data_IF_167440461924
#
_entry.id   IF_167440461924
#
_cell.length_a   1.000
_cell.length_b   1.000
_cell.length_c   1.000
_cell.angle_alpha   90.00
_cell.angle_beta   90.00
_cell.angle_gamma   90.00
#
_symmetry.space_group_name_H-M   'P 1'
#
loop_
_entity.id
_entity.type
_entity.pdbx_description
1 polymer ?
#
# COMPACT_ATOMS: atom_id res chain seq x y z
N UNK A 1 11.06 1.92 -5.38
CA UNK A 1 9.81 0.97 -5.65
C UNK A 1 8.43 1.94 -5.52
N UNK A 2 8.17 1.52 -6.46
CA UNK A 2 6.38 1.56 -6.50
C UNK A 2 5.30 0.67 -6.80
N UNK A 3 4.78 0.28 -5.68
CA UNK A 3 3.68 -0.31 -6.14
C UNK A 3 2.40 -0.23 -6.54
N UNK A 4 1.83 -0.63 -7.31
CA UNK A 4 0.60 -0.33 -7.75
C UNK A 4 -0.77 -1.78 -7.46
N UNK A 5 -2.22 -1.60 -7.40
CA UNK A 5 -2.71 -2.42 -7.29
C UNK A 5 -2.30 -3.78 -7.62
N UNK A 6 -1.48 -3.89 -8.80
CA UNK A 6 -1.34 -4.97 -9.62
C UNK A 6 0.14 -5.43 -10.07
N UNK A 7 1.08 -4.37 -10.12
CA UNK A 7 2.27 -4.76 -10.21
C UNK A 7 3.09 -4.03 -9.63
N UNK A 8 4.21 -4.16 -9.56
CA UNK A 8 5.48 -3.29 -8.56
C UNK A 8 6.81 -3.47 -9.82
N UNK A 9 6.94 -1.97 -9.68
CA UNK A 9 8.17 -1.68 -10.60
C UNK A 9 9.33 -1.25 -9.51
N UNK A 10 10.29 -1.53 -9.69
CA UNK A 10 11.46 -1.16 -9.03
C UNK A 10 12.87 -0.71 -9.79
N UNK A 11 13.44 0.21 -9.33
CA UNK A 11 14.91 0.46 -9.98
C UNK A 11 15.80 0.60 -8.79
N UNK A 12 16.57 0.06 -8.94
CA UNK A 12 17.88 -0.36 -8.17
C UNK A 12 19.00 0.84 -8.12
N UNK A 13 19.96 1.63 -7.39
CA UNK A 13 20.64 2.50 -8.02
C UNK A 13 21.57 2.72 -9.31
N UNK A 14 22.27 1.11 -9.15
CA UNK A 14 22.48 0.59 -10.03
C UNK A 14 22.73 0.31 -11.56
N UNK A 15 21.24 0.68 -11.48
CA UNK A 15 20.54 0.47 -12.60
C UNK A 15 19.64 1.71 -13.03
N UNK A 16 19.77 2.81 -12.18
CA UNK A 16 19.52 4.16 -12.59
C UNK A 16 20.30 5.60 -13.60
N UNK A 17 19.53 5.35 -14.61
CA UNK A 17 20.07 6.12 -15.86
C UNK A 17 20.44 7.53 -14.80
N UNK A 18 22.36 8.10 -15.46
CA UNK A 18 22.38 9.12 -15.70
C UNK A 18 21.88 9.80 -16.77
N UNK A 19 20.81 10.64 -17.12
CA UNK A 19 20.75 11.27 -17.90
C UNK A 19 21.51 12.85 -18.13
N UNK A 20 21.54 13.13 -19.47
CA UNK A 20 22.11 14.27 -19.43
C UNK A 20 21.32 15.37 -20.28
N UNK A 21 20.94 16.45 -19.31
CA UNK A 21 19.76 16.93 -19.17
C UNK A 21 20.14 18.38 -20.30
N UNK A 22 19.68 18.27 -21.44
CA UNK A 22 19.70 19.82 -22.18
C UNK A 22 18.58 20.96 -22.01
N UNK A 23 18.85 21.66 -21.39
CA UNK A 23 17.42 22.42 -21.28
C UNK A 23 16.87 23.29 -22.74
N UNK A 24 17.51 22.93 -23.91
CA UNK A 24 17.26 23.94 -25.04
C UNK A 24 16.10 22.49 -25.95
N UNK A 25 16.29 21.66 -25.42
CA UNK A 25 15.37 20.57 -26.06
C UNK A 25 14.32 19.59 -24.86
N UNK A 26 13.13 19.51 -25.73
CA UNK A 26 12.37 18.87 -24.46
C UNK A 26 13.00 17.35 -24.57
N UNK A 27 12.50 16.60 -22.72
CA UNK A 27 13.11 15.19 -22.62
C UNK A 27 12.00 14.36 -23.05
N UNK A 28 12.75 13.21 -24.40
CA UNK A 28 11.93 12.52 -25.08
C UNK A 28 11.51 11.26 -24.10
N UNK A 29 12.39 11.09 -23.34
CA UNK A 29 12.60 9.51 -22.36
C UNK A 29 11.41 9.20 -21.73
N UNK A 30 10.78 8.17 -21.34
CA UNK A 30 9.96 7.64 -19.97
C UNK A 30 11.32 7.22 -19.00
N UNK A 31 11.41 7.64 -18.27
CA UNK A 31 12.41 7.66 -17.10
C UNK A 31 11.15 6.43 -16.05
N UNK A 32 9.98 6.05 -16.21
CA UNK A 32 9.65 5.59 -15.42
C UNK A 32 8.87 4.10 -16.19
N UNK A 33 9.43 4.10 -17.47
CA UNK A 33 9.27 2.91 -18.19
C UNK A 33 10.77 1.65 -18.27
N UNK A 34 11.80 2.79 -17.58
CA UNK A 34 12.75 2.11 -17.63
C UNK A 34 13.25 1.54 -16.09
N UNK A 35 12.45 1.43 -15.30
CA UNK A 35 11.82 0.97 -14.04
C UNK A 35 12.16 -0.83 -13.91
N UNK A 36 11.87 -1.33 -13.39
CA UNK A 36 12.01 -3.08 -13.63
C UNK A 36 10.45 -3.40 -13.08
N UNK A 37 9.88 -4.18 -14.28
CA UNK A 37 8.72 -5.09 -13.20
C UNK A 37 9.30 -6.12 -11.97
N UNK A 38 8.50 -6.17 -11.30
CA UNK A 38 8.79 -6.97 -10.07
C UNK A 38 8.23 -8.36 -10.43
N UNK A 39 8.56 -9.39 -10.70
CA UNK A 39 7.83 -10.37 -11.11
C UNK A 39 6.95 -11.24 -10.08
N UNK A 40 5.95 -11.58 -9.89
CA UNK A 40 5.13 -12.30 -9.02
C UNK A 40 5.60 -13.59 -8.56
N UNK A 41 6.07 -13.65 -7.18
CA UNK A 41 6.78 -15.20 -6.64
C UNK A 41 5.88 -15.75 -6.60
N UNK A 42 4.31 -15.77 -6.29
CA UNK A 42 3.11 -16.84 -6.25
C UNK A 42 2.43 -16.37 -6.80
N UNK A 43 1.51 -17.32 -6.68
CA UNK A 43 -0.46 -16.61 -7.29
C UNK A 43 -1.00 -16.21 -6.18
N UNK A 44 -1.45 -15.02 -7.04
CA UNK A 44 -2.07 -13.90 -5.97
C UNK A 44 -3.59 -14.21 -6.75
N UNK A 45 -4.73 -14.78 -5.56
CA UNK A 45 -6.08 -14.77 -5.55
C UNK A 45 -6.95 -13.92 -5.73
N UNK A 46 -8.04 -13.76 -5.60
CA UNK A 46 -8.77 -12.68 -5.38
C UNK A 46 -8.74 -12.50 -3.56
N UNK A 47 -8.62 -11.27 -3.33
CA UNK A 47 -8.43 -11.17 -2.07
C UNK A 47 -9.60 -10.93 -1.12
N UNK A 48 -10.66 -10.95 -1.62
CA UNK A 48 -11.88 -11.19 -0.88
C UNK A 48 -12.15 -12.46 -0.85
N UNK A 49 -12.37 -13.51 -1.60
CA UNK A 49 -12.18 -14.76 -1.44
C UNK A 49 -11.03 -15.06 -0.31
N UNK A 50 -9.95 -14.40 -0.72
CA UNK A 50 -8.78 -15.49 0.46
C UNK A 50 -9.42 -14.93 1.61
N UNK A 51 -9.55 -13.18 1.82
CA UNK A 51 -10.31 -13.53 3.47
C UNK A 51 -10.92 -14.00 3.95
N UNK A 52 -12.36 -14.36 2.99
CA UNK A 52 -13.35 -14.93 3.54
C UNK A 52 -12.85 -16.84 4.15
N UNK A 53 -12.07 -17.52 2.78
CA UNK A 53 -11.42 -18.81 3.85
C UNK A 53 -10.76 -18.22 4.98
N UNK A 54 -9.87 -17.29 5.24
CA UNK A 54 -9.68 -17.10 6.28
C UNK A 54 -10.17 -16.99 7.29
N UNK A 55 -11.38 -16.27 7.33
CA UNK A 55 -12.33 -15.95 8.41
C UNK A 55 -13.05 -17.33 9.13
N UNK A 56 -13.72 -18.06 7.56
CA UNK A 56 -14.44 -19.42 7.85
C UNK A 56 -13.10 -20.07 8.35
N UNK A 57 -12.33 -20.26 8.46
CA UNK A 57 -11.03 -21.03 9.61
C UNK A 57 -11.08 -20.49 10.63
N UNK A 58 -11.10 -19.63 11.11
CA UNK A 58 -10.89 -18.78 12.10
C UNK A 58 -12.55 -19.03 12.82
N UNK A 59 -13.60 -19.52 12.15
CA UNK A 59 -14.84 -19.30 13.07
C UNK A 59 -15.03 -20.98 13.34
N UNK A 60 -14.85 -21.91 12.51
CA UNK A 60 -14.73 -23.67 11.97
C UNK A 60 -13.21 -23.99 13.07
N UNK A 61 -12.26 -23.64 13.22
CA UNK A 61 -11.07 -24.21 13.59
C UNK A 61 -10.09 -23.57 14.66
N UNK A 62 -10.68 -21.98 14.99
CA UNK A 62 -10.14 -21.39 16.36
C UNK A 62 -8.87 -20.74 15.83
N UNK A 63 -8.54 -20.80 14.37
CA UNK A 63 -7.46 -20.02 14.01
C UNK A 63 -7.19 -18.48 14.26
N UNK A 64 -5.60 -18.09 14.33
CA UNK A 64 -5.95 -16.72 14.93
C UNK A 64 -6.38 -15.72 13.66
N UNK A 65 -7.25 -14.37 14.48
CA UNK A 65 -7.74 -13.81 13.38
C UNK A 65 -7.66 -11.89 13.89
N UNK A 66 -7.01 -11.26 12.86
CA UNK A 66 -6.63 -9.81 13.49
C UNK A 66 -7.39 -9.20 12.45
N UNK A 67 -8.57 -9.62 11.20
CA UNK A 67 -9.33 -8.57 10.94
C UNK A 67 -10.64 -8.18 11.56
N UNK A 68 -10.45 -7.94 13.09
CA UNK A 68 -11.76 -8.14 13.52
C UNK A 68 -12.55 -6.38 14.05
N UNK A 69 -13.67 -6.97 14.33
CA UNK A 69 -14.36 -5.35 14.29
C UNK A 69 -13.26 -4.16 14.89
N UNK A 70 -12.50 -4.56 15.91
CA UNK A 70 -11.44 -3.57 16.34
C UNK A 70 -11.06 -2.55 15.76
N UNK A 71 -9.93 -3.64 14.63
CA UNK A 71 -9.34 -3.40 13.53
C UNK A 71 -10.58 -2.65 12.47
N UNK A 72 -11.64 -2.74 12.47
CA UNK A 72 -12.36 -1.74 11.21
C UNK A 72 -12.18 -0.88 12.13
N UNK A 73 -12.85 -0.29 13.51
CA UNK A 73 -12.72 0.64 14.63
C UNK A 73 -11.63 1.54 14.15
N UNK A 74 -10.35 1.11 14.55
CA UNK A 74 -9.09 1.76 14.13
C UNK A 74 -9.04 2.74 12.71
N UNK A 75 -9.78 1.45 11.67
CA UNK A 75 -9.88 2.31 10.56
C UNK A 75 -10.82 3.73 10.39
N UNK A 76 -11.89 3.53 11.05
CA UNK A 76 -12.18 4.79 11.27
C UNK A 76 -11.95 5.80 11.58
N UNK A 77 -11.41 5.60 13.03
CA UNK A 77 -10.88 6.66 14.08
C UNK A 77 -9.61 7.45 13.11
N UNK A 78 -8.78 6.42 12.32
CA UNK A 78 -7.95 7.26 11.29
C UNK A 78 -8.13 8.40 10.15
N UNK A 79 -9.43 7.73 10.14
CA UNK A 79 -10.09 8.58 8.58
C UNK A 79 -10.68 9.83 9.64
N UNK A 80 -11.18 9.90 10.77
CA UNK A 80 -12.12 10.92 11.34
C UNK A 80 -10.89 12.03 11.87
N UNK A 81 -9.58 11.08 12.47
CA UNK A 81 -8.53 11.86 12.99
C UNK A 81 -8.03 12.44 11.31
N UNK A 82 -7.99 12.05 10.04
CA UNK A 82 -7.18 12.37 8.91
C UNK A 82 -7.78 14.03 8.65
N UNK A 83 -9.55 13.48 8.71
CA UNK A 83 -10.22 14.93 8.81
C UNK A 83 -10.08 16.10 9.59
N UNK A 84 -9.97 16.04 10.88
CA UNK A 84 -9.76 16.91 11.82
C UNK A 84 -7.88 17.19 11.53
N UNK A 85 -7.19 17.01 11.14
CA UNK A 85 -5.98 16.97 11.47
C UNK A 85 -5.54 18.05 10.11
N UNK A 86 -6.79 17.88 8.84
CA UNK A 86 -6.63 18.72 7.81
C UNK A 86 -7.61 19.82 8.12
N UNK A 87 -8.53 19.62 8.27
CA UNK A 87 -9.11 21.01 9.22
C UNK A 87 -8.49 21.65 10.16
N UNK A 88 -7.37 21.22 11.01
CA UNK A 88 -6.73 22.42 11.95
C UNK A 88 -5.60 22.43 11.40
N UNK A 89 -4.91 21.94 10.14
CA UNK A 89 -3.61 22.35 9.87
C UNK A 89 -2.23 22.06 10.60
N UNK A 90 -2.71 20.59 11.18
CA UNK A 90 -1.78 20.28 12.26
C UNK A 90 -1.74 18.00 12.45
N UNK A 91 -0.82 17.47 13.14
CA UNK A 91 -0.87 16.69 13.89
C UNK A 91 -1.37 16.08 14.72
N UNK A 92 -2.12 14.84 14.67
CA UNK A 92 -2.78 14.77 16.00
C UNK A 92 -2.28 13.62 16.39
N UNK A 93 -2.26 12.75 17.47
CA UNK A 93 -1.84 11.56 17.66
C UNK A 93 -3.07 10.72 17.55
N UNK A 94 -2.80 9.52 17.33
CA UNK A 94 -3.61 8.23 17.02
C UNK A 94 -3.81 7.55 18.91
N UNK A 95 -5.05 7.30 19.13
CA UNK A 95 -4.64 7.08 20.75
C UNK A 95 -4.70 5.32 20.08
N UNK A 96 -4.42 4.65 21.36
CA UNK A 96 -4.79 2.98 21.02
C UNK A 96 -6.38 3.16 21.17
N UNK A 97 -6.55 1.91 20.62
CA UNK A 97 -8.38 1.69 20.93
C UNK A 97 -8.06 -0.15 21.81
N UNK A 98 -8.55 0.33 22.86
CA UNK A 98 -9.05 -0.89 23.82
C UNK A 98 -10.45 -1.48 23.83
N UNK A 99 -10.77 -2.47 24.25
CA UNK A 99 -12.08 -2.99 24.79
C UNK A 99 -12.05 -2.78 25.87
#
# INVERSE_FOLDING_TARGET
AVAGLRRCRAQHRSATPKPVWNPDIPLTESFRDQWQEIPDNEEFDNGFKAQWELFLRHVALDEPWHWDLLAGARGVQLAELGLKSSAEGRRLDVPELSL
#
